data_IF_428883477372
#
_entry.id   IF_428883477372
#
_cell.length_a   1.000
_cell.length_b   1.000
_cell.length_c   1.000
_cell.angle_alpha   90.00
_cell.angle_beta   90.00
_cell.angle_gamma   90.00
#
_symmetry.space_group_name_H-M   'P 1'
#
loop_
_entity.id
_entity.type
_entity.pdbx_description
1 polymer ?
#
# COMPACT_ATOMS: atom_id res chain seq x y z
N UNK A 1 0.77 -27.80 41.92
CA UNK A 1 -0.20 -27.17 41.30
C UNK A 1 0.84 -25.91 40.24
N UNK A 2 0.67 -26.01 38.88
CA UNK A 2 1.01 -24.66 37.93
C UNK A 2 1.20 -25.12 36.22
N UNK A 3 0.23 -26.12 36.23
CA UNK A 3 -0.13 -26.64 34.58
C UNK A 3 -0.93 -25.25 34.00
N UNK A 4 -1.72 -24.52 34.84
CA UNK A 4 -2.50 -23.75 34.04
C UNK A 4 -2.04 -22.51 33.32
N UNK A 5 -0.90 -22.05 33.93
CA UNK A 5 -0.22 -20.37 33.65
C UNK A 5 0.33 -20.61 32.34
N UNK A 6 1.15 -22.01 32.13
CA UNK A 6 1.68 -22.18 30.85
C UNK A 6 0.72 -22.62 29.45
N UNK A 7 -0.57 -22.55 29.66
CA UNK A 7 -1.15 -22.88 28.99
C UNK A 7 -2.22 -21.73 28.53
N UNK A 8 -2.42 -20.82 29.15
CA UNK A 8 -2.78 -19.58 28.62
C UNK A 8 -1.58 -18.83 28.07
N UNK A 9 -0.55 -18.63 28.77
CA UNK A 9 0.53 -17.71 28.02
C UNK A 9 0.83 -18.45 26.72
N UNK A 10 0.60 -19.71 26.05
CA UNK A 10 0.87 -20.43 25.00
C UNK A 10 -0.48 -20.21 23.90
N UNK A 11 -1.65 -19.49 24.50
CA UNK A 11 -2.76 -19.53 24.06
C UNK A 11 -2.59 -18.04 23.44
N UNK A 12 -2.20 -16.94 24.22
CA UNK A 12 -1.76 -15.56 23.74
C UNK A 12 -0.91 -15.15 23.01
N UNK A 13 0.22 -16.38 22.72
CA UNK A 13 0.99 -16.16 21.70
C UNK A 13 0.24 -16.50 20.39
N UNK A 14 -0.31 -17.92 20.23
CA UNK A 14 -1.13 -18.27 19.07
C UNK A 14 -2.35 -16.92 18.77
N UNK A 15 -2.80 -16.25 19.67
CA UNK A 15 -3.85 -14.90 19.24
C UNK A 15 -3.33 -14.03 18.70
N UNK A 16 -1.79 -13.89 18.95
CA UNK A 16 -1.01 -13.18 18.07
C UNK A 16 -0.48 -13.46 16.86
N UNK A 17 -0.77 -14.82 16.74
CA UNK A 17 -0.69 -15.03 15.59
C UNK A 17 -1.26 -15.75 14.33
N UNK A 18 -2.82 -15.12 14.88
CA UNK A 18 -4.23 -15.48 14.05
C UNK A 18 -4.10 -14.10 12.93
N UNK A 19 -3.33 -14.38 12.21
CA UNK A 19 -4.22 -13.77 10.57
C UNK A 19 -2.82 -14.01 9.50
N UNK A 20 -2.07 -15.21 9.65
CA UNK A 20 -1.74 -16.08 8.46
C UNK A 20 -2.29 -17.00 7.69
N UNK A 21 -3.92 -16.30 7.41
CA UNK A 21 -5.12 -16.55 6.24
C UNK A 21 -3.54 -16.08 5.47
N UNK A 22 -3.46 -17.24 4.19
CA UNK A 22 -2.47 -16.28 3.48
C UNK A 22 -2.86 -15.19 2.34
N UNK A 23 -3.08 -13.84 3.02
CA UNK A 23 -3.23 -12.90 2.88
C UNK A 23 -2.75 -12.89 0.85
N UNK A 24 -3.36 -12.93 0.42
CA UNK A 24 -2.59 -12.50 -1.30
C UNK A 24 -2.20 -11.19 -1.37
N UNK A 25 -1.04 -10.92 -1.79
CA UNK A 25 -0.35 -9.76 -1.41
C UNK A 25 -0.68 -8.28 -2.07
N UNK A 26 -1.35 -8.72 -3.28
CA UNK A 26 -2.58 -7.63 -3.76
C UNK A 26 -3.84 -7.42 -2.86
N UNK A 27 -4.37 -8.41 -1.97
CA UNK A 27 -5.38 -7.63 -0.86
C UNK A 27 -4.92 -7.29 0.35
N UNK A 28 -3.21 -7.37 0.89
CA UNK A 28 -2.71 -6.87 1.49
C UNK A 28 -2.19 -5.42 1.40
N UNK A 29 -2.37 -5.45 0.05
CA UNK A 29 -1.64 -4.05 -0.62
C UNK A 29 -3.32 -3.02 -0.57
N UNK A 30 -4.02 -3.41 -1.33
CA UNK A 30 -5.49 -3.21 -1.21
C UNK A 30 -6.15 -2.42 0.19
N UNK A 31 -5.36 -3.48 1.45
CA UNK A 31 -5.97 -2.83 2.82
C UNK A 31 -5.27 -1.94 3.01
N UNK A 32 -3.55 -1.96 3.44
CA UNK A 32 -2.49 -1.11 3.59
C UNK A 32 -2.40 0.31 2.54
N UNK A 33 -3.07 0.21 1.53
CA UNK A 33 -2.58 1.40 0.56
C UNK A 33 -3.09 2.69 1.37
N UNK A 34 -2.46 3.74 1.28
CA UNK A 34 -3.14 5.10 2.10
C UNK A 34 -3.98 5.92 1.73
N UNK A 35 -4.31 6.00 0.18
CA UNK A 35 -5.33 6.65 -0.61
C UNK A 35 -6.67 5.83 -0.66
N UNK A 36 -6.72 4.80 -0.25
CA UNK A 36 -7.67 4.00 0.33
C UNK A 36 -8.20 3.99 1.84
N UNK A 37 -7.27 3.99 2.70
CA UNK A 37 -7.12 4.43 4.10
C UNK A 37 -8.28 5.59 4.37
N UNK A 38 -7.37 6.65 3.72
CA UNK A 38 -7.93 8.17 3.50
C UNK A 38 -8.91 8.22 3.30
N UNK A 39 -9.64 7.78 2.21
CA UNK A 39 -11.02 8.00 1.63
C UNK A 39 -11.85 7.30 2.22
N UNK A 40 -11.71 5.87 3.44
CA UNK A 40 -12.31 5.27 3.93
C UNK A 40 -12.65 6.34 5.62
N UNK A 41 -11.61 6.51 5.81
CA UNK A 41 -11.86 7.44 7.38
C UNK A 41 -12.57 8.54 6.95
N UNK A 42 -12.35 9.68 5.63
CA UNK A 42 -13.07 10.57 5.49
C UNK A 42 -14.29 10.26 5.78
N UNK A 43 -14.96 9.13 4.38
CA UNK A 43 -16.48 8.65 4.58
C UNK A 43 -16.81 8.56 5.66
N UNK A 44 -15.85 7.70 6.32
CA UNK A 44 -16.45 7.39 8.24
C UNK A 44 -16.74 8.38 8.95
N UNK A 45 -15.47 9.81 8.56
CA UNK A 45 -15.64 10.62 9.69
C UNK A 45 -16.96 11.31 9.36
N UNK A 46 -17.36 11.91 7.87
CA UNK A 46 -18.17 12.88 7.54
C UNK A 46 -19.74 12.60 7.38
N UNK A 47 -19.96 10.94 7.13
CA UNK A 47 -21.26 10.77 7.75
C UNK A 47 -21.81 10.86 9.41
N UNK A 48 -20.64 11.02 9.86
CA UNK A 48 -21.17 10.35 11.52
C UNK A 48 -20.31 11.80 12.82
N UNK A 49 -20.05 13.23 12.11
CA UNK A 49 -19.69 14.37 12.55
C UNK A 49 -20.58 14.99 13.25
N UNK A 50 -21.43 15.38 14.21
CA UNK A 50 -22.02 16.31 14.94
C UNK A 50 -21.02 17.38 15.32
N UNK A 51 -21.46 18.66 14.18
CA UNK A 51 -20.45 19.86 15.04
C UNK A 51 -21.21 21.10 15.61
N UNK A 52 -20.54 21.14 16.87
CA UNK A 52 -21.69 22.14 18.17
C UNK A 52 -20.45 22.98 18.01
N UNK A 53 -20.79 24.12 17.95
CA UNK A 53 -20.23 25.73 17.81
C UNK A 53 -20.82 26.61 18.77
N UNK A 54 -19.68 27.26 19.04
CA UNK A 54 -20.67 28.39 20.18
C UNK A 54 -20.82 29.23 19.77
N UNK A 55 -21.99 30.50 19.39
CA UNK A 55 -21.06 31.63 18.98
C UNK A 55 -22.45 32.83 20.28
N UNK A 56 -21.54 33.76 20.41
CA UNK A 56 -21.73 34.58 21.43
C UNK A 56 -21.66 35.90 20.46
N UNK A 57 -22.85 36.89 20.62
CA UNK A 57 -23.30 37.92 19.81
C UNK A 57 -23.73 38.91 20.98
N UNK A 58 -22.77 39.44 21.12
CA UNK A 58 -22.65 41.38 22.14
C UNK A 58 -23.15 42.28 21.22
N UNK A 59 -24.33 42.72 21.46
CA UNK A 59 -25.06 44.03 20.66
C UNK A 59 -24.97 45.16 21.58
N UNK A 60 -23.51 45.73 21.41
CA UNK A 60 -23.91 47.25 22.21
C UNK A 60 -24.12 48.04 21.07
N UNK A 61 -24.95 48.82 21.29
CA UNK A 61 -25.86 50.00 20.64
C UNK A 61 -26.22 51.03 21.38
N UNK A 62 -25.86 52.46 21.49
CA UNK A 62 -27.20 54.03 22.06
C UNK A 62 -28.05 53.63 20.92
N UNK A 63 -29.07 53.01 21.88
CA UNK A 63 -29.88 53.75 20.66
C UNK A 63 -30.75 55.21 21.97
N UNK A 64 -31.03 55.86 21.56
CA UNK A 64 -31.85 57.69 21.76
C UNK A 64 -33.13 57.17 21.06
N UNK A 65 -34.12 56.98 22.09
CA UNK A 65 -35.32 56.57 21.76
C UNK A 65 -36.06 58.15 22.56
N UNK A 66 -36.60 59.19 21.17
CA UNK A 66 -37.11 60.36 21.61
C UNK A 66 -38.52 59.75 22.30
N UNK A 67 -39.00 59.48 23.26
CA UNK A 67 -40.05 59.10 23.91
C UNK A 67 -40.68 60.31 24.82
N UNK A 68 -41.22 61.26 24.17
CA UNK A 68 -41.78 62.04 25.32
C UNK A 68 -40.74 63.64 25.74
N UNK A 69 -40.19 64.18 24.89
CA UNK A 69 -39.74 65.14 25.47
C UNK A 69 -38.13 65.58 26.36
N UNK A 70 -37.79 64.31 26.77
CA UNK A 70 -36.88 64.27 27.42
C UNK A 70 -35.67 62.84 26.82
N UNK A 71 -34.68 63.53 26.46
CA UNK A 71 -33.59 62.05 26.41
C UNK A 71 -32.96 61.83 27.40
N UNK A 72 -33.15 60.50 26.82
CA UNK A 72 -32.69 59.04 27.74
C UNK A 72 -31.99 58.64 26.95
N UNK A 73 -30.56 58.47 27.34
CA UNK A 73 -29.69 57.52 26.51
C UNK A 73 -30.03 56.26 27.44
N UNK A 74 -30.65 55.16 26.73
CA UNK A 74 -30.57 53.69 27.30
C UNK A 74 -29.75 53.04 26.26
N UNK A 75 -28.61 52.79 27.07
CA UNK A 75 -27.44 51.76 26.57
C UNK A 75 -27.96 50.36 26.94
N UNK A 76 -29.01 49.82 25.58
CA UNK A 76 -28.75 48.29 25.78
C UNK A 76 -27.95 47.44 25.52
N UNK A 77 -27.62 47.21 26.73
CA UNK A 77 -26.84 45.74 26.84
C UNK A 77 -27.76 44.63 26.48
N UNK A 78 -27.69 44.10 25.63
CA UNK A 78 -27.94 42.79 25.52
C UNK A 78 -26.78 41.30 24.77
N UNK A 79 -26.60 40.51 25.22
CA UNK A 79 -25.97 39.49 24.92
C UNK A 79 -26.76 38.56 24.78
N UNK A 80 -26.45 37.33 23.19
CA UNK A 80 -27.38 36.30 23.04
C UNK A 80 -25.65 35.61 22.70
N UNK A 81 -26.22 34.42 23.99
CA UNK A 81 -24.96 32.84 23.44
C UNK A 81 -25.91 31.48 22.52
N UNK A 82 -25.68 31.47 21.43
CA UNK A 82 -26.46 30.49 21.06
C UNK A 82 -25.31 29.47 20.46
N UNK A 83 -25.72 28.20 21.19
CA UNK A 83 -25.65 26.66 20.82
C UNK A 83 -25.88 26.28 19.27
N UNK A 84 -25.08 26.20 18.46
CA UNK A 84 -25.46 26.02 17.11
C UNK A 84 -25.06 24.04 16.78
N UNK A 85 -25.78 22.99 16.82
CA UNK A 85 -25.16 22.02 16.42
C UNK A 85 -25.83 21.94 14.74
N UNK A 86 -24.60 21.51 13.89
CA UNK A 86 -24.58 21.34 12.58
C UNK A 86 -24.43 20.44 12.14
N UNK A 87 -25.21 19.33 11.55
CA UNK A 87 -24.95 17.87 11.39
C UNK A 87 -25.63 17.70 9.48
N UNK A 88 -24.43 17.53 8.68
CA UNK A 88 -24.61 17.42 7.36
C UNK A 88 -25.51 16.55 6.90
N UNK A 89 -26.16 16.27 6.54
CA UNK A 89 -27.66 15.79 6.03
C UNK A 89 -27.51 15.47 4.27
N UNK A 90 -26.59 14.21 4.81
CA UNK A 90 -26.18 13.49 3.38
C UNK A 90 -27.44 12.83 2.78
N UNK A 91 -27.59 13.58 1.14
CA UNK A 91 -28.65 12.40 0.30
C UNK A 91 -28.52 11.09 0.39
N UNK A 92 -29.14 9.92 0.62
CA UNK A 92 -28.75 9.07 0.05
C UNK A 92 -28.04 8.45 -1.60
N UNK A 93 -28.14 9.43 -2.54
CA UNK A 93 -27.67 9.71 -3.80
C UNK A 93 -26.22 9.96 -3.25
N UNK A 94 -26.05 11.00 -2.47
CA UNK A 94 -24.47 11.48 -2.12
C UNK A 94 -23.45 10.21 -1.20
N UNK A 95 -24.25 9.32 -0.48
CA UNK A 95 -23.71 8.49 0.37
C UNK A 95 -23.33 7.47 -0.90
N UNK A 96 -24.15 6.79 -1.60
CA UNK A 96 -24.37 6.38 -3.04
C UNK A 96 -22.96 6.64 -3.91
N UNK A 97 -22.88 7.46 -4.26
CA UNK A 97 -21.96 8.11 -4.79
C UNK A 97 -20.06 8.37 -4.41
N UNK A 98 -20.59 8.63 -2.76
CA UNK A 98 -18.91 8.43 -2.20
C UNK A 98 -18.76 6.70 -1.89
N UNK A 99 -19.80 5.94 -1.58
CA UNK A 99 -18.93 4.36 -2.02
C UNK A 99 -18.84 3.91 -3.40
N UNK A 100 -19.45 4.58 -4.23
CA UNK A 100 -18.92 4.17 -5.99
C UNK A 100 -17.52 4.54 -6.26
N UNK A 101 -17.47 5.66 -5.46
CA UNK A 101 -15.82 6.35 -5.65
C UNK A 101 -14.73 5.64 -5.13
N UNK A 102 -14.93 5.18 -3.50
CA UNK A 102 -14.40 4.18 -3.15
C UNK A 102 -14.50 2.68 -4.08
N UNK A 103 -15.13 2.31 -4.10
CA UNK A 103 -14.86 0.74 -4.68
C UNK A 103 -14.24 0.61 -6.07
N UNK A 104 -14.50 1.78 -7.07
CA UNK A 104 -13.69 2.58 -8.24
C UNK A 104 -12.03 2.34 -7.89
N UNK A 105 -11.84 3.32 -7.11
CA UNK A 105 -10.20 3.95 -6.04
C UNK A 105 -9.93 1.75 -5.82
N UNK A 106 -10.60 1.06 -5.27
CA UNK A 106 -9.90 0.27 -5.18
C UNK A 106 -10.36 -0.69 -5.88
N UNK A 107 -10.58 -0.82 -7.02
CA UNK A 107 -11.06 -1.84 -8.53
C UNK A 107 -9.77 -1.12 -9.22
N UNK A 108 -9.22 -0.34 -9.04
CA UNK A 108 -8.12 0.37 -9.95
C UNK A 108 -6.77 -0.10 -9.39
N UNK A 109 -6.72 0.17 -7.71
CA UNK A 109 -5.61 -0.43 -7.15
C UNK A 109 -5.15 -1.53 -6.85
N UNK A 110 -6.60 -2.68 -6.70
CA UNK A 110 -6.53 -4.33 -7.22
C UNK A 110 -5.40 -4.37 -8.56
N UNK A 111 -6.06 -3.58 -9.30
CA UNK A 111 -5.65 -4.24 -11.01
C UNK A 111 -3.95 -3.39 -10.67
N UNK A 112 -3.85 -2.91 -11.09
CA UNK A 112 -2.28 -1.97 -10.19
C UNK A 112 -1.56 -2.86 -10.03
N UNK A 113 -2.28 -3.10 -8.55
CA UNK A 113 -0.98 -3.93 -7.85
C UNK A 113 -0.94 -5.53 -8.29
N UNK A 114 -2.02 -5.73 -9.00
CA UNK A 114 -2.25 -7.12 -9.61
C UNK A 114 -1.03 -7.32 -10.65
N UNK A 115 -1.62 -6.30 -11.31
CA UNK A 115 -0.22 -6.10 -12.46
C UNK A 115 1.45 -6.16 -12.42
N UNK A 116 1.42 -5.88 -11.23
CA UNK A 116 2.59 -5.06 -10.33
C UNK A 116 3.75 -6.43 -10.01
N UNK A 117 2.78 -6.92 -9.36
CA UNK A 117 3.14 -8.33 -8.83
C UNK A 117 3.33 -9.39 -9.56
N UNK A 118 2.33 -9.72 -10.65
CA UNK A 118 2.48 -10.67 -11.26
C UNK A 118 3.59 -9.98 -12.62
N UNK A 119 4.04 -9.13 -12.63
CA UNK A 119 5.53 -8.62 -13.32
C UNK A 119 6.37 -9.13 -12.32
N UNK A 120 6.56 -8.47 -11.27
CA UNK A 120 7.76 -8.79 -9.96
C UNK A 120 7.88 -10.44 -10.02
N UNK A 121 6.95 -11.29 -9.90
CA UNK A 121 6.87 -13.00 -10.27
C UNK A 121 7.35 -13.24 -11.44
N UNK A 122 6.84 -12.87 -12.22
CA UNK A 122 7.09 -13.62 -14.26
C UNK A 122 8.73 -13.14 -13.95
N UNK A 123 9.35 -12.05 -13.74
CA UNK A 123 11.06 -11.84 -13.63
C UNK A 123 11.79 -12.20 -12.91
N UNK A 124 11.05 -12.61 -11.36
CA UNK A 124 11.69 -13.47 -10.67
C UNK A 124 11.82 -15.03 -10.89
N UNK A 125 10.77 -15.59 -11.42
CA UNK A 125 10.89 -17.03 -12.25
C UNK A 125 12.05 -17.06 -13.45
N UNK A 126 11.89 -16.20 -14.06
CA UNK A 126 12.32 -15.98 -15.22
C UNK A 126 14.37 -15.54 -15.19
N UNK A 127 14.54 -15.15 -13.57
CA UNK A 127 15.72 -15.12 -13.44
C UNK A 127 16.57 -16.51 -12.80
N UNK A 128 15.52 -17.09 -11.71
CA UNK A 128 15.80 -18.53 -11.37
C UNK A 128 15.87 -19.61 -12.14
N UNK A 129 15.14 -19.57 -13.22
CA UNK A 129 15.56 -20.49 -14.64
C UNK A 129 16.52 -20.14 -15.35
N UNK A 130 16.76 -18.51 -15.65
CA UNK A 130 18.13 -18.48 -16.45
C UNK A 130 19.29 -18.77 -15.69
N UNK A 131 19.30 -18.71 -14.58
CA UNK A 131 20.54 -18.57 -13.97
C UNK A 131 20.76 -20.00 -13.78
N UNK A 132 20.13 -20.89 -13.17
CA UNK A 132 19.94 -22.63 -13.74
C UNK A 132 20.84 -22.72 -15.11
N UNK A 133 19.77 -22.73 -16.61
CA UNK A 133 20.70 -22.62 -17.88
C UNK A 133 21.98 -22.21 -17.82
N UNK A 134 22.29 -20.89 -17.41
CA UNK A 134 23.95 -20.08 -16.98
C UNK A 134 25.09 -21.23 -16.58
N UNK A 135 24.53 -21.66 -15.37
CA UNK A 135 24.91 -22.72 -14.65
C UNK A 135 25.27 -24.02 -15.47
N UNK A 136 24.74 -24.84 -16.05
CA UNK A 136 24.49 -25.94 -17.14
C UNK A 136 25.19 -25.06 -18.07
N UNK A 137 25.08 -24.64 -18.72
CA UNK A 137 26.02 -24.23 -19.80
C UNK A 137 27.36 -23.35 -19.69
N UNK A 138 27.53 -23.03 -18.57
CA UNK A 138 28.92 -23.19 -17.87
C UNK A 138 29.76 -24.39 -17.68
N UNK A 139 29.13 -25.33 -17.42
CA UNK A 139 29.65 -26.59 -17.27
C UNK A 139 29.71 -26.99 -18.83
N UNK A 140 29.35 -26.76 -19.45
CA UNK A 140 29.70 -27.41 -20.71
C UNK A 140 30.63 -26.67 -21.53
N UNK A 141 30.52 -25.34 -21.33
CA UNK A 141 31.76 -24.82 -21.44
C UNK A 141 33.16 -25.47 -21.15
N UNK A 142 33.21 -25.36 -20.09
CA UNK A 142 34.23 -26.26 -19.33
C UNK A 142 34.51 -27.41 -20.00
N UNK A 143 33.79 -28.46 -20.48
CA UNK A 143 33.91 -29.94 -21.34
C UNK A 143 34.11 -28.74 -22.63
N UNK A 144 33.71 -28.00 -23.07
CA UNK A 144 34.31 -28.11 -24.75
C UNK A 144 35.94 -27.65 -24.75
N UNK A 145 36.57 -26.72 -23.32
CA UNK A 145 37.49 -26.24 -23.28
C UNK A 145 38.64 -27.23 -23.36
N UNK A 146 38.33 -28.24 -22.41
CA UNK A 146 39.61 -29.32 -22.00
C UNK A 146 39.20 -29.86 -23.48
N UNK A 147 37.73 -30.49 -24.17
CA UNK A 147 38.21 -30.66 -25.82
C UNK A 147 39.13 -30.03 -27.12
N UNK A 148 38.92 -28.93 -26.47
CA UNK A 148 40.12 -28.33 -27.36
C UNK A 148 40.98 -27.98 -27.23
N UNK A 149 41.53 -28.19 -25.52
CA UNK A 149 43.03 -27.96 -25.21
C UNK A 149 43.23 -29.34 -25.79
N UNK A 150 42.78 -30.50 -25.43
CA UNK A 150 42.86 -31.81 -26.33
C UNK A 150 43.18 -32.08 -27.54
N UNK A 151 42.64 -30.74 -28.66
CA UNK A 151 42.82 -30.92 -30.33
C UNK A 151 41.70 -31.48 -30.16
N UNK A 152 40.39 -32.02 -30.18
CA UNK A 152 38.78 -32.46 -30.64
C UNK A 152 38.53 -31.53 -31.22
N UNK A 153 38.18 -30.12 -30.26
CA UNK A 153 37.04 -29.33 -31.31
C UNK A 153 38.04 -28.58 -31.34
N UNK A 154 37.45 -27.37 -32.54
CA UNK A 154 37.77 -26.28 -33.04
C UNK A 154 37.97 -24.99 -31.97
N UNK A 155 38.73 -23.97 -31.55
CA UNK A 155 39.36 -22.88 -30.74
C UNK A 155 37.64 -22.06 -31.16
N UNK A 156 37.75 -21.81 -32.17
CA UNK A 156 36.51 -21.24 -33.15
C UNK A 156 35.00 -21.53 -32.21
N UNK A 157 34.52 -22.65 -31.78
CA UNK A 157 33.31 -23.39 -31.19
C UNK A 157 33.36 -23.30 -29.63
N UNK A 158 34.49 -22.94 -29.10
CA UNK A 158 34.64 -22.39 -27.67
C UNK A 158 34.24 -20.70 -27.55
N UNK A 159 35.16 -20.31 -28.49
CA UNK A 159 34.83 -18.52 -28.69
C UNK A 159 33.32 -18.42 -28.90
N UNK A 160 32.86 -19.23 -29.50
CA UNK A 160 31.13 -18.84 -30.13
C UNK A 160 30.41 -19.48 -29.06
N UNK A 161 30.70 -19.99 -28.26
CA UNK A 161 29.56 -20.73 -26.65
C UNK A 161 30.27 -19.80 -26.10
N UNK A 162 31.16 -19.35 -25.63
CA UNK A 162 31.65 -18.15 -24.73
C UNK A 162 31.00 -16.94 -24.75
N UNK A 163 31.01 -16.13 -25.95
CA UNK A 163 30.10 -15.00 -26.38
C UNK A 163 28.81 -15.58 -26.23
N UNK A 164 28.35 -16.50 -26.73
CA UNK A 164 26.93 -16.71 -26.59
C UNK A 164 26.31 -16.48 -24.95
N UNK A 165 27.03 -17.42 -24.10
CA UNK A 165 27.29 -17.27 -22.62
C UNK A 165 27.18 -15.90 -22.18
N UNK A 166 28.29 -14.92 -22.41
CA UNK A 166 28.31 -13.47 -22.07
C UNK A 166 27.25 -12.44 -22.02
N UNK A 167 26.61 -13.11 -23.45
CA UNK A 167 25.39 -12.43 -23.63
C UNK A 167 23.88 -12.48 -22.69
N UNK A 168 24.16 -13.74 -23.06
CA UNK A 168 22.96 -14.41 -21.43
C UNK A 168 23.53 -13.53 -20.19
N UNK A 169 24.41 -13.82 -19.88
CA UNK A 169 24.75 -13.19 -18.30
C UNK A 169 24.20 -11.92 -18.30
N UNK A 170 25.10 -10.61 -19.01
CA UNK A 170 24.76 -9.59 -19.71
C UNK A 170 23.13 -9.59 -19.46
N UNK A 171 22.20 -10.27 -20.22
CA UNK A 171 20.31 -10.28 -20.32
C UNK A 171 20.21 -10.61 -18.73
N UNK A 172 20.28 -11.49 -18.22
CA UNK A 172 20.02 -11.68 -16.88
C UNK A 172 20.34 -10.42 -15.72
N UNK A 173 22.11 -9.60 -16.13
CA UNK A 173 22.06 -8.83 -15.16
C UNK A 173 21.04 -7.54 -15.14
N UNK A 174 20.82 -7.28 -16.54
CA UNK A 174 19.81 -6.04 -16.66
C UNK A 174 18.04 -6.56 -16.11
N UNK A 175 17.92 -8.01 -16.59
CA UNK A 175 17.01 -8.64 -16.26
C UNK A 175 16.99 -8.59 -14.25
N UNK A 176 18.08 -8.65 -13.76
CA UNK A 176 17.82 -8.30 -11.97
C UNK A 176 17.97 -7.03 -11.56
N UNK A 177 17.92 -5.86 -12.61
CA UNK A 177 17.75 -4.44 -12.44
C UNK A 177 16.44 -4.55 -12.63
N UNK A 178 15.86 -4.66 -13.67
CA UNK A 178 14.19 -4.52 -13.66
C UNK A 178 13.25 -6.08 -12.65
N UNK A 179 14.38 -6.42 -12.17
CA UNK A 179 13.20 -7.37 -10.95
C UNK A 179 13.41 -6.38 -9.65
N UNK A 180 14.42 -5.52 -9.32
CA UNK A 180 14.42 -5.08 -8.76
C UNK A 180 13.21 -3.59 -8.45
N UNK A 181 13.55 -3.10 -9.94
CA UNK A 181 12.07 -1.92 -9.98
C UNK A 181 10.78 -2.30 -9.86
N UNK A 182 10.70 -3.38 -9.96
CA UNK A 182 9.62 -4.42 -10.26
C UNK A 182 9.24 -4.32 -8.64
N UNK A 183 10.04 -5.06 -7.64
CA UNK A 183 9.95 -4.84 -6.46
C UNK A 183 9.28 -3.51 -5.80
N UNK A 184 10.42 -2.39 -6.20
CA UNK A 184 10.14 -0.57 -5.91
C UNK A 184 8.70 -0.61 -5.88
N UNK A 185 8.41 -0.89 -7.24
CA UNK A 185 6.70 -0.62 -7.92
C UNK A 185 5.51 -1.07 -7.29
N UNK A 186 6.40 -2.10 -7.03
CA UNK A 186 5.40 -3.12 -5.51
C UNK A 186 5.28 -2.60 -4.15
N UNK A 187 6.12 -2.20 -3.63
CA UNK A 187 6.56 -1.48 -2.00
C UNK A 187 5.70 -0.39 -2.28
N UNK A 188 5.72 0.61 -3.59
CA UNK A 188 5.24 1.72 -3.78
C UNK A 188 3.37 2.03 -3.13
N UNK A 189 3.09 0.99 -3.29
CA UNK A 189 1.84 0.43 -3.21
C UNK A 189 1.30 1.28 -1.74
N UNK A 190 2.51 0.97 -0.59
CA UNK A 190 1.89 0.40 0.64
C UNK A 190 2.90 1.60 1.58
N UNK A 191 2.70 2.20 2.44
CA UNK A 191 3.39 2.84 3.12
C UNK A 191 4.76 2.25 3.87
N UNK A 192 5.89 2.93 4.63
CA UNK A 192 7.09 2.54 4.86
C UNK A 192 7.14 1.41 6.28
N UNK A 193 5.94 1.46 7.17
CA UNK A 193 6.23 0.29 7.96
C UNK A 193 5.44 -0.85 7.32
N UNK A 194 5.06 -0.89 6.45
CA UNK A 194 3.98 -2.19 6.54
C UNK A 194 5.03 -2.81 4.95
N UNK A 195 6.14 -2.38 4.42
CA UNK A 195 6.82 -2.58 3.12
C UNK A 195 7.88 -4.31 3.52
N UNK A 196 7.67 -4.64 5.07
CA UNK A 196 8.65 -5.45 5.49
C UNK A 196 7.78 -7.07 5.05
N UNK A 197 6.44 -6.97 6.11
CA UNK A 197 5.36 -7.69 5.81
C UNK A 197 4.87 -8.19 4.51
N UNK A 198 5.10 -6.92 3.25
CA UNK A 198 4.31 -6.99 2.56
C UNK A 198 5.76 -7.81 1.66
N UNK A 199 7.16 -7.79 1.56
CA UNK A 199 8.13 -8.27 1.32
C UNK A 199 8.23 -10.06 1.68
N UNK A 200 8.24 -10.26 2.78
CA UNK A 200 7.63 -11.44 3.51
C UNK A 200 6.49 -12.24 2.95
N UNK A 201 5.41 -11.50 2.47
CA UNK A 201 4.25 -12.45 1.87
C UNK A 201 4.74 -12.46 0.24
N UNK A 202 5.26 -11.26 -0.27
CA UNK A 202 6.12 -12.00 -1.49
C UNK A 202 6.84 -13.01 -2.01
N UNK A 203 7.91 -13.31 -0.51
CA UNK A 203 8.67 -14.35 -0.75
C UNK A 203 7.92 -15.80 -0.28
N UNK A 204 6.85 -15.73 0.53
CA UNK A 204 6.05 -17.05 0.76
C UNK A 204 5.33 -17.48 -0.04
N UNK A 205 4.52 -16.82 -0.63
CA UNK A 205 3.54 -16.86 -1.77
C UNK A 205 4.22 -17.24 -3.38
N UNK A 206 5.71 -16.99 -3.81
CA UNK A 206 6.36 -16.98 -4.55
C UNK A 206 7.12 -19.50 -4.49
N UNK A 207 6.67 -19.45 -2.86
CA UNK A 207 6.96 -20.84 -3.21
C UNK A 207 6.19 -21.90 -3.21
N UNK A 208 5.21 -21.49 -3.72
CA UNK A 208 3.67 -22.31 -3.52
C UNK A 208 3.47 -21.77 -5.87
#
# INVERSE_FOLDING_TARGET
MNHRGLIISNIILFLWCSVSLALDPVEFIVQHNPDIQELRAYNRSIFSRLKVSLKGHGKYGQATTIETGWEREKTTLGGDIRVIAEMPIFSPQEKLQMRLKELELTRRIRREASGAVARYRGLKLWIEREGEIIKALEIELEWIKKRVETGVEPQKTYIERAIALRQRKQTLETKQTELQDALDTVLSFVPKSDRDALKQLLEQYGNK
#
